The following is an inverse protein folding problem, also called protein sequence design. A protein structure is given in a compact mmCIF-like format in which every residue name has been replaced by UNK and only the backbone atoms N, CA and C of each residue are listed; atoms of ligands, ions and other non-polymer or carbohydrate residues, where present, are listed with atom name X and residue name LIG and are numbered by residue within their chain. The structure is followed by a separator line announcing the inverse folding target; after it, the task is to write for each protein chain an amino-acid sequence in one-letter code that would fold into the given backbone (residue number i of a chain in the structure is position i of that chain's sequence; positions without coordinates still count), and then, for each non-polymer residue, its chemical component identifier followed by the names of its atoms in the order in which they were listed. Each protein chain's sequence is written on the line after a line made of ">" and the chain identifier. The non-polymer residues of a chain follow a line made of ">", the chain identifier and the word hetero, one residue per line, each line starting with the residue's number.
data_IF_880334413919
#
_entry.id   IF_880334413919
#
_cell.length_a   1.000
_cell.length_b   1.000
_cell.length_c   1.000
_cell.angle_alpha   90.00
_cell.angle_beta   90.00
_cell.angle_gamma   90.00
#
_symmetry.space_group_name_H-M   'P 1'
#
loop_
_entity.id
_entity.type
_entity.pdbx_description
1 polymer ?
#
# COMPACT_ATOMS: atom_id res chain seq x y z
N UNK A 1 6.35 7.05 -19.50
CA UNK A 1 7.01 7.00 -20.73
C UNK A 1 8.28 7.31 -20.60
N UNK A 2 9.25 6.23 -21.63
CA UNK A 2 10.85 6.77 -21.40
C UNK A 2 11.06 7.73 -21.87
N UNK A 3 11.50 8.92 -21.57
CA UNK A 3 11.77 10.30 -21.65
C UNK A 3 12.82 10.11 -23.18
N UNK A 4 12.65 10.89 -23.93
CA UNK A 4 13.15 11.99 -25.30
C UNK A 4 14.80 11.37 -25.15
N UNK A 5 15.49 11.07 -23.87
CA UNK A 5 16.98 11.52 -23.80
C UNK A 5 17.21 9.57 -23.28
N UNK A 6 18.46 9.19 -23.97
CA UNK A 6 19.07 8.08 -22.93
C UNK A 6 19.43 8.49 -21.63
N UNK A 7 19.33 7.62 -20.71
CA UNK A 7 19.61 7.73 -19.41
C UNK A 7 21.02 7.60 -19.37
N UNK A 8 21.87 8.09 -18.19
CA UNK A 8 23.35 8.19 -18.09
C UNK A 8 23.69 6.96 -17.95
N UNK A 9 24.28 5.89 -19.08
CA UNK A 9 24.97 4.83 -18.84
C UNK A 9 26.22 4.87 -18.61
N UNK A 10 27.14 3.43 -18.49
CA UNK A 10 28.48 3.97 -18.55
C UNK A 10 29.05 3.46 -19.99
N UNK A 11 30.21 3.70 -20.25
CA UNK A 11 30.76 3.34 -21.35
C UNK A 11 30.83 1.95 -22.17
N UNK A 12 30.52 1.97 -22.67
CA UNK A 12 29.96 0.54 -23.82
C UNK A 12 31.03 -0.66 -23.42
N UNK A 13 32.32 -0.17 -23.26
CA UNK A 13 33.01 -1.36 -22.56
C UNK A 13 33.41 -1.62 -21.78
N UNK A 14 32.62 -0.86 -20.32
CA UNK A 14 32.62 -1.36 -19.07
C UNK A 14 30.89 -1.76 -19.29
N UNK A 15 29.99 -1.58 -20.14
CA UNK A 15 28.70 -2.36 -20.17
C UNK A 15 28.77 -3.48 -20.92
N UNK A 16 29.76 -3.69 -21.05
CA UNK A 16 30.18 -5.16 -21.79
C UNK A 16 30.64 -6.12 -20.70
N UNK A 17 31.75 -5.72 -19.88
CA UNK A 17 31.99 -6.25 -19.12
C UNK A 17 31.02 -6.96 -17.96
N UNK A 18 30.17 -5.88 -17.57
CA UNK A 18 29.43 -6.10 -16.31
C UNK A 18 28.37 -6.69 -16.47
N UNK A 19 27.64 -7.01 -17.88
CA UNK A 19 26.75 -7.94 -18.79
C UNK A 19 28.04 -8.94 -19.08
N UNK A 20 28.63 -9.56 -19.33
CA UNK A 20 29.30 -10.73 -19.56
C UNK A 20 29.53 -11.26 -17.75
N UNK A 21 30.14 -10.13 -17.05
CA UNK A 21 30.13 -10.62 -15.47
C UNK A 21 29.11 -11.16 -14.71
N UNK A 22 27.68 -10.78 -15.10
CA UNK A 22 26.67 -10.82 -14.33
C UNK A 22 25.47 -12.09 -15.08
N UNK A 23 26.04 -12.35 -16.31
CA UNK A 23 25.65 -13.07 -17.27
C UNK A 23 23.87 -12.87 -17.50
N UNK A 24 23.93 -11.56 -17.31
CA UNK A 24 22.09 -10.68 -17.74
C UNK A 24 22.39 -9.35 -17.57
N UNK A 25 21.53 -8.93 -18.64
CA UNK A 25 21.35 -7.65 -18.57
C UNK A 25 21.23 -6.46 -17.46
N UNK A 26 21.81 -5.73 -17.13
CA UNK A 26 21.29 -4.79 -16.01
C UNK A 26 19.99 -4.01 -15.94
N UNK A 27 19.69 -4.29 -14.80
CA UNK A 27 18.36 -2.94 -14.26
C UNK A 27 19.19 -2.08 -13.76
N UNK A 28 18.82 -0.57 -14.32
CA UNK A 28 19.95 0.58 -13.48
C UNK A 28 18.63 0.75 -12.40
N UNK A 29 19.43 0.49 -10.80
CA UNK A 29 18.46 0.85 -9.70
C UNK A 29 18.35 2.36 -9.58
N UNK A 30 18.77 3.51 -10.08
CA UNK A 30 19.02 4.53 -10.30
C UNK A 30 17.40 5.05 -10.94
N UNK A 31 17.04 6.39 -10.53
CA UNK A 31 15.24 6.81 -10.35
C UNK A 31 15.68 7.96 -11.46
N UNK A 32 15.14 7.54 -12.44
CA UNK A 32 15.71 8.77 -13.82
C UNK A 32 14.22 9.97 -13.23
N UNK A 33 13.69 11.16 -13.78
CA UNK A 33 13.12 11.98 -13.52
C UNK A 33 11.59 11.64 -14.49
N UNK A 34 12.29 10.80 -15.70
CA UNK A 34 11.25 10.92 -16.69
C UNK A 34 10.68 9.53 -16.48
N UNK A 35 11.09 8.20 -15.37
CA UNK A 35 10.70 7.00 -14.91
C UNK A 35 9.95 7.23 -13.38
N UNK A 36 9.82 8.32 -13.56
CA UNK A 36 9.46 8.68 -11.74
C UNK A 36 8.07 9.92 -12.32
N UNK A 37 7.04 9.53 -11.44
CA UNK A 37 6.33 10.98 -11.46
C UNK A 37 6.61 12.07 -11.20
N UNK A 38 5.63 13.43 -11.77
CA UNK A 38 6.74 14.61 -11.21
C UNK A 38 5.78 14.70 -9.97
N UNK A 39 7.08 15.32 -9.32
CA UNK A 39 7.23 15.97 -7.79
C UNK A 39 6.13 16.73 -7.24
N UNK A 40 5.14 17.82 -8.65
CA UNK A 40 4.03 18.21 -8.38
C UNK A 40 3.04 17.29 -8.86
N UNK A 41 2.11 17.13 -7.98
CA UNK A 41 0.61 16.05 -8.87
C UNK A 41 -0.39 17.50 -8.75
N UNK A 42 -1.24 17.35 -9.61
CA UNK A 42 -2.64 17.92 -9.61
C UNK A 42 -3.79 17.80 -8.31
N UNK A 43 -4.60 18.53 -7.95
CA UNK A 43 -5.15 18.71 -6.90
C UNK A 43 -6.45 17.09 -7.34
N UNK A 44 -6.36 15.64 -6.22
CA UNK A 44 -7.05 14.62 -6.62
C UNK A 44 -8.74 15.01 -6.66
N UNK A 45 -9.81 14.65 -7.01
CA UNK A 45 -10.48 14.04 -6.69
C UNK A 45 -11.58 12.76 -6.52
N UNK A 46 -11.04 13.00 -4.96
CA UNK A 46 -11.45 11.69 -4.24
C UNK A 46 -12.70 11.19 -4.09
N UNK A 47 -13.03 10.00 -4.66
CA UNK A 47 -14.80 9.59 -4.56
C UNK A 47 -14.84 9.54 -3.08
N UNK A 48 -16.12 9.46 -2.77
CA UNK A 48 -16.87 9.67 -1.10
C UNK A 48 -16.94 8.31 -0.54
N UNK A 49 -16.81 8.21 0.90
CA UNK A 49 -17.21 6.76 1.32
C UNK A 49 -18.75 6.34 1.38
N UNK A 50 -18.85 5.13 1.61
CA UNK A 50 -19.94 4.11 1.15
C UNK A 50 -21.58 5.11 2.67
N UNK A 51 -20.88 5.90 3.76
CA UNK A 51 -21.77 6.72 4.32
C UNK A 51 -21.59 7.59 4.30
N UNK A 52 -21.29 8.29 3.10
CA UNK A 52 -21.28 9.80 2.57
C UNK A 52 -22.81 10.02 1.74
N UNK A 53 -24.06 10.16 2.66
CA UNK A 53 -25.24 10.46 2.28
C UNK A 53 -26.27 10.87 3.50
N UNK A 54 -26.70 11.85 3.06
CA UNK A 54 -27.73 13.29 3.99
C UNK A 54 -28.85 12.35 4.60
N UNK A 55 -29.59 11.29 4.81
CA UNK A 55 -30.78 10.57 5.04
C UNK A 55 -30.12 8.96 5.31
N UNK A 56 -31.04 8.61 6.71
CA UNK A 56 -31.02 6.88 6.52
C UNK A 56 -29.62 6.70 6.97
N UNK A 57 -29.07 7.29 7.64
CA UNK A 57 -27.36 6.67 7.65
C UNK A 57 -27.10 7.51 9.27
N UNK A 58 -27.74 6.31 10.32
CA UNK A 58 -27.85 6.27 11.69
C UNK A 58 -26.67 5.68 11.79
N UNK A 59 -25.92 6.29 13.29
CA UNK A 59 -24.58 5.81 13.23
C UNK A 59 -25.08 4.00 13.96
N UNK A 60 -26.00 4.24 14.77
CA UNK A 60 -26.20 2.87 15.60
C UNK A 60 -26.36 2.10 15.07
N UNK A 61 -26.88 1.76 13.52
CA UNK A 61 -27.49 0.59 12.75
C UNK A 61 -25.88 0.09 12.11
N UNK A 62 -24.45 0.78 12.22
CA UNK A 62 -23.28 0.58 11.72
C UNK A 62 -22.12 1.03 12.60
N UNK A 63 -22.35 0.82 13.57
CA UNK A 63 -21.46 0.72 15.24
C UNK A 63 -20.64 -0.79 15.12
N UNK A 64 -20.27 -0.99 14.62
CA UNK A 64 -19.77 -2.94 14.40
C UNK A 64 -18.75 -2.95 16.36
N UNK A 65 -18.42 -1.56 16.52
CA UNK A 65 -17.45 -1.51 18.47
C UNK A 65 -18.57 -1.94 18.69
N UNK A 66 -19.85 -1.86 19.15
CA UNK A 66 -20.88 -2.12 19.64
C UNK A 66 -21.43 -3.21 19.86
N UNK A 67 -21.34 -3.94 18.11
CA UNK A 67 -21.63 -5.21 17.93
C UNK A 67 -20.88 -6.59 19.26
N UNK A 68 -19.75 -6.24 19.26
CA UNK A 68 -18.78 -7.10 19.80
C UNK A 68 -19.32 -7.42 21.39
N UNK A 69 -19.51 -8.91 21.10
CA UNK A 69 -20.44 -9.31 22.60
C UNK A 69 -18.94 -10.23 23.16
N UNK A 70 -18.95 -10.27 24.69
CA UNK A 70 -18.61 -10.73 25.35
C UNK A 70 -18.55 -12.56 24.57
N UNK A 71 -17.14 -13.30 25.12
CA UNK A 71 -17.01 -14.45 24.05
C UNK A 71 -18.37 -15.57 25.19
N UNK A 72 -18.83 -16.69 24.15
CA UNK A 72 -19.82 -17.42 24.70
C UNK A 72 -19.13 -18.28 25.44
N UNK A 73 -19.54 -18.75 27.07
CA UNK A 73 -18.88 -19.61 27.63
C UNK A 73 -19.51 -21.34 27.70
N UNK A 74 -18.34 -21.98 26.92
CA UNK A 74 -19.05 -23.41 26.48
C UNK A 74 -18.76 -24.25 27.82
N UNK A 75 -18.31 -23.75 29.04
CA UNK A 75 -17.51 -24.39 29.91
C UNK A 75 -16.90 -23.69 31.08
N UNK A 76 -16.87 -24.06 32.05
CA UNK A 76 -16.12 -23.03 32.85
C UNK A 76 -16.50 -23.90 34.64
N UNK A 77 -14.89 -24.44 35.11
CA UNK A 77 -15.52 -24.69 36.71
C UNK A 77 -15.37 -22.88 37.70
N UNK A 78 -16.15 -22.93 38.07
CA UNK A 78 -16.69 -21.86 39.20
C UNK A 78 -15.23 -21.39 40.41
N UNK A 79 -14.19 -20.85 40.02
CA UNK A 79 -13.04 -20.93 40.84
C UNK A 79 -13.06 -20.77 42.22
N UNK A 80 -14.35 -19.51 42.17
CA UNK A 80 -14.19 -19.10 43.82
C UNK A 80 -15.54 -19.39 44.63
N UNK A 81 -15.80 -20.60 45.38
CA UNK A 81 -17.19 -20.28 46.24
C UNK A 81 -16.87 -19.20 47.00
N UNK A 82 -18.12 -18.30 47.01
CA UNK A 82 -18.56 -17.64 48.27
C UNK A 82 -18.89 -18.65 49.66
N UNK A 83 -18.15 -18.41 50.38
CA UNK A 83 -18.90 -19.12 51.73
C UNK A 83 -19.82 -17.86 52.54
#
# INVERSE_FOLDING_TARGET
>A
MPGSVEHRSVTPLINFIRDVCRGRKITLPNRYTDDQSKRTQPPPNLPDGPNHKTSQIYYYTRDARREVKPPILIGGAKQIDTE
#
